data_IF_690540952622
#
_entry.id   IF_690540952622
#
_cell.length_a   1.000
_cell.length_b   1.000
_cell.length_c   1.000
_cell.angle_alpha   90.00
_cell.angle_beta   90.00
_cell.angle_gamma   90.00
#
_symmetry.space_group_name_H-M   'P 1'
#
loop_
_entity.id
_entity.type
_entity.pdbx_description
1 polymer ?
#
# COMPACT_ATOMS: atom_id res chain seq x y z
N UNK A 1 -20.03 22.25 -23.02
CA UNK A 1 -20.30 22.34 -21.03
C UNK A 1 -19.03 21.35 -21.43
N UNK A 2 -17.92 21.87 -20.16
CA UNK A 2 -16.61 21.19 -20.19
C UNK A 2 -16.79 21.15 -18.80
N UNK A 3 -15.77 19.74 -18.13
CA UNK A 3 -15.97 19.19 -16.70
C UNK A 3 -14.71 19.60 -16.39
N UNK A 4 -14.93 20.01 -15.11
CA UNK A 4 -13.64 20.73 -14.87
C UNK A 4 -12.86 18.94 -14.17
N UNK A 5 -11.71 19.01 -14.33
CA UNK A 5 -10.61 17.86 -14.36
C UNK A 5 -10.09 18.41 -12.56
N UNK A 6 -10.07 17.49 -11.81
CA UNK A 6 -10.40 17.25 -10.69
C UNK A 6 -8.64 18.27 -10.07
N UNK A 7 -8.37 18.99 -9.37
CA UNK A 7 -7.21 19.91 -9.17
C UNK A 7 -6.68 18.91 -7.84
N UNK A 8 -5.45 18.33 -7.84
CA UNK A 8 -5.03 17.98 -6.71
C UNK A 8 -4.58 19.03 -5.90
N UNK A 9 -5.18 18.48 -4.51
CA UNK A 9 -5.38 19.42 -3.19
C UNK A 9 -3.92 19.49 -2.51
N UNK A 10 -2.70 20.33 -3.52
CA UNK A 10 -1.59 20.23 -2.95
C UNK A 10 -1.42 21.81 -2.19
N UNK A 11 -2.90 21.98 -1.10
CA UNK A 11 -3.00 23.26 -0.33
C UNK A 11 -3.45 22.63 0.29
N UNK A 12 -3.13 21.52 1.45
CA UNK A 12 -3.00 21.30 2.97
C UNK A 12 -2.45 20.66 3.64
N UNK A 13 -1.10 20.89 3.77
CA UNK A 13 -0.07 20.06 4.00
C UNK A 13 0.18 20.39 5.69
N UNK A 14 0.16 19.77 6.53
CA UNK A 14 0.53 20.69 7.70
C UNK A 14 2.42 20.76 7.92
N UNK A 15 2.89 21.98 8.64
CA UNK A 15 3.59 22.59 8.42
C UNK A 15 5.19 21.72 8.70
N UNK A 16 4.80 20.55 8.85
CA UNK A 16 5.96 19.37 9.29
C UNK A 16 6.21 18.11 8.60
N UNK A 17 5.71 18.82 7.33
CA UNK A 17 5.95 17.11 6.20
C UNK A 17 6.65 17.75 4.82
N UNK A 18 8.10 18.20 4.98
CA UNK A 18 8.32 18.64 3.75
C UNK A 18 9.24 18.19 2.99
N UNK A 19 8.91 16.87 3.21
CA UNK A 19 9.46 15.81 2.20
C UNK A 19 8.47 15.11 1.36
N UNK A 20 7.59 15.75 0.36
CA UNK A 20 7.03 14.80 -0.19
C UNK A 20 7.98 14.36 -1.15
N UNK A 21 8.45 12.96 -1.29
CA UNK A 21 9.11 11.99 -2.05
C UNK A 21 8.49 11.77 -3.59
N UNK A 22 9.03 12.13 -4.26
CA UNK A 22 7.81 12.02 -5.58
C UNK A 22 8.16 10.64 -6.10
N UNK A 23 7.73 9.86 -6.10
CA UNK A 23 7.52 8.13 -7.02
C UNK A 23 7.25 8.52 -8.08
N UNK A 24 8.35 7.34 -9.13
CA UNK A 24 7.99 7.36 -10.55
C UNK A 24 6.68 6.95 -10.70
N UNK A 25 5.45 7.06 -11.61
CA UNK A 25 4.07 5.99 -11.63
C UNK A 25 4.19 4.72 -12.36
N UNK A 26 5.42 4.68 -12.93
CA UNK A 26 5.68 3.33 -13.62
C UNK A 26 6.44 2.17 -12.45
N UNK A 27 6.74 2.52 -11.23
CA UNK A 27 8.68 1.78 -10.26
C UNK A 27 7.22 1.67 -8.83
N UNK A 28 6.38 0.68 -8.76
CA UNK A 28 5.59 0.40 -7.64
C UNK A 28 6.79 -0.52 -6.84
N UNK A 29 7.95 -0.71 -7.03
CA UNK A 29 9.15 -1.17 -6.66
C UNK A 29 9.28 -0.39 -5.34
N UNK A 30 9.37 0.95 -5.80
CA UNK A 30 9.67 1.83 -4.99
C UNK A 30 9.22 2.54 -4.04
N UNK A 31 7.98 2.05 -4.01
CA UNK A 31 6.54 2.35 -3.06
C UNK A 31 6.63 1.00 -1.93
N UNK A 32 7.07 1.33 -0.67
CA UNK A 32 7.10 0.11 0.09
C UNK A 32 5.43 0.04 0.66
N UNK A 33 3.93 0.25 0.30
CA UNK A 33 2.88 0.38 0.63
C UNK A 33 2.25 -0.62 -0.17
N UNK A 34 2.71 -0.81 -1.74
CA UNK A 34 2.93 -2.15 -2.17
C UNK A 34 3.25 -3.36 -1.26
N UNK A 35 3.95 -3.48 -0.78
CA UNK A 35 4.59 -4.54 -0.02
C UNK A 35 3.42 -4.75 1.51
N UNK A 36 3.38 -3.54 1.69
CA UNK A 36 2.22 -3.41 2.82
C UNK A 36 1.02 -4.30 2.28
N UNK A 37 0.50 -4.06 1.16
CA UNK A 37 -0.44 -4.43 0.91
C UNK A 37 -0.61 -5.98 0.73
N UNK A 38 0.82 -6.43 0.09
CA UNK A 38 1.04 -7.28 -0.31
C UNK A 38 0.57 -8.62 0.93
N UNK A 39 1.17 -8.15 1.98
CA UNK A 39 1.26 -8.37 3.46
C UNK A 39 -0.11 -8.87 4.02
N UNK A 40 -0.34 -7.61 3.66
CA UNK A 40 -2.16 -7.63 4.61
C UNK A 40 -3.12 -8.84 3.32
N UNK A 41 -2.89 -9.14 2.48
CA UNK A 41 -3.15 -9.94 1.68
C UNK A 41 -3.22 -11.13 2.36
N UNK A 42 -2.15 -11.92 2.17
CA UNK A 42 -1.28 -12.71 2.38
C UNK A 42 -2.09 -13.25 3.65
N UNK A 43 -1.83 -12.41 4.87
CA UNK A 43 -2.55 -12.62 6.03
C UNK A 43 -3.86 -13.25 6.19
N UNK A 44 -4.44 -12.01 5.41
CA UNK A 44 -6.10 -12.09 5.18
C UNK A 44 -6.99 -13.75 4.55
N UNK A 45 -5.70 -14.01 3.34
CA UNK A 45 -5.76 -15.63 2.79
C UNK A 45 -5.72 -16.39 3.87
N UNK A 46 -4.50 -16.51 4.53
CA UNK A 46 -4.21 -17.08 5.66
C UNK A 46 -5.12 -17.37 6.51
N UNK A 47 -6.01 -16.12 7.15
CA UNK A 47 -7.02 -16.27 8.19
C UNK A 47 -8.60 -16.78 7.51
N UNK A 48 -8.85 -16.51 6.66
CA UNK A 48 -10.12 -16.91 5.57
C UNK A 48 -9.55 -17.30 4.59
N UNK A 49 -9.46 -18.61 3.87
CA UNK A 49 -8.81 -19.25 2.44
C UNK A 49 -10.06 -18.86 2.07
N UNK A 50 -11.51 -19.02 2.54
CA UNK A 50 -12.56 -19.04 1.47
C UNK A 50 -13.00 -17.46 1.02
N UNK A 51 -12.55 -16.02 1.86
CA UNK A 51 -13.13 -14.71 1.69
C UNK A 51 -13.32 -14.78 0.56
N UNK A 52 -13.14 -14.87 -0.86
CA UNK A 52 -13.99 -14.37 -2.18
C UNK A 52 -15.08 -14.97 -2.26
N UNK A 53 -15.61 -16.36 -1.44
CA UNK A 53 -16.40 -16.97 -1.52
C UNK A 53 -18.07 -16.86 -0.77
N UNK A 54 -17.16 -15.69 0.26
CA UNK A 54 -18.06 -15.50 1.11
C UNK A 54 -19.66 -14.23 0.55
N UNK A 55 -20.93 -14.53 1.04
CA UNK A 55 -22.05 -14.23 0.46
C UNK A 55 -22.75 -13.04 1.49
N UNK A 56 -23.93 -12.06 1.18
CA UNK A 56 -24.01 -11.80 1.82
C UNK A 56 -24.68 -10.37 1.07
N UNK A 57 -25.82 -9.54 2.32
CA UNK A 57 -25.98 -8.08 1.72
C UNK A 57 -24.72 -7.45 1.62
N UNK A 58 -24.90 -5.87 0.36
CA UNK A 58 -23.31 -5.33 0.31
C UNK A 58 -22.97 -4.76 1.42
N UNK A 59 -23.80 -4.28 2.20
CA UNK A 59 -23.29 -3.67 3.88
C UNK A 59 -22.64 -5.16 4.59
N UNK A 60 -23.20 -6.27 4.57
CA UNK A 60 -22.13 -7.05 5.20
C UNK A 60 -20.85 -7.73 4.40
N UNK A 61 -21.14 -7.60 3.55
CA UNK A 61 -19.78 -7.64 2.92
C UNK A 61 -18.67 -6.79 3.13
N UNK A 62 -19.13 -5.55 3.04
CA UNK A 62 -18.65 -4.48 3.36
C UNK A 62 -17.87 -4.51 4.85
N UNK A 63 -18.79 -4.29 6.07
CA UNK A 63 -18.72 -4.63 7.14
C UNK A 63 -17.46 -5.86 7.48
N UNK A 64 -17.84 -7.12 6.70
CA UNK A 64 -16.91 -8.26 7.39
C UNK A 64 -15.35 -7.62 6.80
N UNK A 65 -15.41 -7.25 5.18
CA UNK A 65 -14.00 -7.13 4.85
C UNK A 65 -13.53 -6.21 5.52
N UNK A 66 -14.04 -4.97 6.24
CA UNK A 66 -13.46 -3.88 6.77
C UNK A 66 -13.18 -3.96 8.17
N UNK A 67 -13.64 -4.87 8.65
CA UNK A 67 -13.20 -5.55 10.63
C UNK A 67 -11.95 -7.00 10.12
N UNK A 68 -11.75 -7.39 9.37
CA UNK A 68 -10.95 -8.51 8.52
C UNK A 68 -9.71 -7.35 8.02
N UNK A 69 -9.53 -6.34 7.51
CA UNK A 69 -8.79 -5.41 7.29
C UNK A 69 -8.36 -4.93 8.50
N UNK A 70 -9.17 -4.67 9.60
CA UNK A 70 -8.37 -3.79 10.95
C UNK A 70 -8.19 -4.16 11.71
N UNK A 71 -8.47 -5.95 11.94
CA UNK A 71 -7.99 -6.90 12.67
C UNK A 71 -6.37 -7.29 12.14
N UNK A 72 -6.09 -7.43 10.89
CA UNK A 72 -5.45 -8.00 10.24
C UNK A 72 -4.18 -6.79 10.13
N UNK A 73 -4.76 -5.54 10.66
CA UNK A 73 -3.68 -4.28 10.16
C UNK A 73 -3.13 -4.50 11.20
N UNK A 74 -3.51 -4.60 12.29
CA UNK A 74 -3.51 -4.31 13.90
C UNK A 74 -2.19 -5.87 14.48
N UNK A 75 -2.34 -6.86 13.43
CA UNK A 75 -1.33 -8.02 13.61
C UNK A 75 -0.25 -7.83 13.17
N UNK A 76 -0.40 -7.45 12.49
CA UNK A 76 1.23 -7.35 11.71
C UNK A 76 1.93 -6.26 12.36
N UNK A 77 3.35 -6.80 12.61
CA UNK A 77 3.77 -6.13 13.61
C UNK A 77 4.34 -4.69 13.26
N UNK A 78 5.02 -3.74 14.11
CA UNK A 78 5.52 -2.53 13.35
C UNK A 78 7.06 -2.56 13.40
N UNK A 79 8.21 -3.34 13.56
CA UNK A 79 9.00 -4.17 13.26
C UNK A 79 8.86 -4.66 11.50
N UNK A 80 7.84 -5.23 10.57
CA UNK A 80 7.57 -5.41 9.68
C UNK A 80 7.42 -3.66 8.63
N UNK A 81 6.84 -2.86 9.30
CA UNK A 81 6.88 -1.86 8.65
C UNK A 81 7.99 -0.86 8.04
N UNK A 82 8.74 -0.75 9.71
CA UNK A 82 9.84 -0.21 9.98
C UNK A 82 11.07 -1.28 8.96
N UNK A 83 10.90 -2.14 8.88
CA UNK A 83 11.82 -2.78 8.18
C UNK A 83 11.52 -2.60 6.88
N UNK A 84 10.36 -2.66 6.20
CA UNK A 84 9.76 -2.25 4.87
C UNK A 84 10.21 -0.31 4.43
N UNK A 85 10.64 0.48 5.54
CA UNK A 85 11.19 1.80 5.32
C UNK A 85 12.63 2.06 5.34
N UNK A 86 13.17 0.95 6.14
CA UNK A 86 14.93 0.66 6.02
C UNK A 86 15.44 0.01 5.01
N UNK A 87 14.27 -1.03 4.17
CA UNK A 87 14.65 -1.31 2.72
C UNK A 87 15.10 -0.29 1.86
N UNK A 88 14.51 1.17 1.64
CA UNK A 88 14.61 1.72 0.85
C UNK A 88 15.94 1.78 -0.55
N UNK A 89 16.67 2.16 0.61
CA UNK A 89 18.36 2.43 0.25
C UNK A 89 18.43 1.60 -0.72
N UNK A 90 17.95 -0.28 -0.74
CA UNK A 90 18.78 -1.64 -1.31
C UNK A 90 17.66 -1.54 -2.57
N UNK A 91 16.34 -0.88 -2.38
CA UNK A 91 15.56 -0.80 -3.85
C UNK A 91 15.84 0.35 -4.63
N UNK A 92 16.24 1.31 -4.00
CA UNK A 92 17.00 2.52 -5.04
C UNK A 92 17.74 2.21 -5.92
N UNK A 93 18.75 1.54 -4.93
CA UNK A 93 19.97 0.74 -5.93
C UNK A 93 19.50 -0.80 -6.44
N UNK A 94 18.55 -1.13 -6.55
CA UNK A 94 18.35 -2.46 -7.23
C UNK A 94 17.59 -1.75 -8.47
N UNK A 95 17.02 -0.70 -8.18
CA UNK A 95 16.31 0.14 -9.72
C UNK A 95 17.44 0.52 -10.35
N UNK A 96 18.83 1.16 -9.70
CA UNK A 96 19.62 1.88 -10.29
C UNK A 96 20.74 0.98 -11.17
N UNK A 97 20.82 -0.20 -10.67
CA UNK A 97 21.74 -1.30 -10.69
C UNK A 97 20.88 -2.25 -12.00
N UNK A 98 19.56 -2.14 -12.14
CA UNK A 98 18.52 -2.44 -13.31
C UNK A 98 18.78 -1.40 -14.39
N UNK A 99 19.39 -0.21 -14.36
CA UNK A 99 19.11 0.88 -15.64
C UNK A 99 17.77 1.43 -15.55
N UNK A 100 16.52 1.09 -14.31
CA UNK A 100 14.95 1.66 -14.44
C UNK A 100 14.33 0.81 -14.54
N UNK A 101 15.28 -0.65 -14.70
CA UNK A 101 14.35 -2.08 -15.12
C UNK A 101 13.49 -2.25 -13.80
N UNK A 102 12.44 -3.54 -14.19
CA UNK A 102 12.02 -3.85 -12.88
C UNK A 102 12.95 -4.48 -12.15
N UNK A 103 12.68 -4.41 -10.73
CA UNK A 103 13.74 -5.79 -9.91
C UNK A 103 12.25 -6.20 -8.86
N UNK A 104 12.91 -6.99 -7.97
CA UNK A 104 12.10 -7.84 -7.47
C UNK A 104 11.33 -7.51 -5.96
N UNK A 105 11.35 -5.96 -6.06
CA UNK A 105 11.00 -5.33 -5.64
C UNK A 105 9.82 -5.02 -5.20
#
# INVERSE_FOLDING_TARGET
>A
MASPRGRRRRSSLPPNQDQIVTLNPASPDLNPIEHAWMRLKETIYQLDPHIESYRGTKEEIRRYFKGLIEQVWIEISQDYFDNLIESMPRRVEAVIAAQGWYTKY
#
